data_IF_646973677082
#
_entry.id   IF_646973677082
#
_cell.length_a   1.000
_cell.length_b   1.000
_cell.length_c   1.000
_cell.angle_alpha   90.00
_cell.angle_beta   90.00
_cell.angle_gamma   90.00
#
_symmetry.space_group_name_H-M   'P 1'
#
loop_
_entity.id
_entity.type
_entity.pdbx_description
1 polymer ?
#
# COMPACT_ATOMS: atom_id res chain seq x y z
N UNK A 1 -20.09 -35.65 5.99
CA UNK A 1 -19.61 -37.42 6.73
C UNK A 1 -20.20 -37.09 8.20
N UNK A 2 -20.90 -37.58 9.02
CA UNK A 2 -21.07 -38.16 10.54
C UNK A 2 -19.98 -38.71 10.92
N UNK A 3 -18.89 -38.45 11.38
CA UNK A 3 -17.88 -38.75 11.78
C UNK A 3 -18.26 -38.68 13.17
N UNK A 4 -17.47 -40.05 13.78
CA UNK A 4 -17.04 -39.81 15.60
C UNK A 4 -16.58 -38.60 15.92
N UNK A 5 -15.82 -38.03 15.36
CA UNK A 5 -15.69 -36.42 15.67
C UNK A 5 -16.29 -35.71 15.53
N UNK A 6 -17.55 -35.67 14.26
CA UNK A 6 -18.78 -34.73 14.73
C UNK A 6 -19.49 -35.08 15.67
N UNK A 7 -19.76 -36.22 16.21
CA UNK A 7 -20.38 -36.87 17.21
C UNK A 7 -19.83 -36.11 18.55
N UNK A 8 -18.73 -36.69 18.88
CA UNK A 8 -17.96 -35.76 19.74
C UNK A 8 -17.87 -34.06 20.26
N UNK A 9 -18.28 -33.56 18.57
CA UNK A 9 -18.43 -32.10 18.62
C UNK A 9 -19.87 -31.65 19.13
N UNK A 10 -20.42 -32.30 18.42
CA UNK A 10 -22.20 -31.92 19.06
C UNK A 10 -22.30 -32.25 20.39
N UNK A 11 -21.91 -33.50 20.96
CA UNK A 11 -22.28 -33.50 22.01
C UNK A 11 -21.57 -32.62 23.37
N UNK A 12 -20.36 -32.07 22.57
CA UNK A 12 -19.61 -31.23 23.43
C UNK A 12 -20.29 -30.04 23.29
N UNK A 13 -20.11 -29.32 22.32
CA UNK A 13 -20.79 -27.74 21.90
C UNK A 13 -22.56 -27.62 21.65
N UNK A 14 -23.03 -28.60 21.52
CA UNK A 14 -24.33 -28.60 21.27
C UNK A 14 -25.23 -29.07 22.53
N UNK A 15 -24.70 -30.56 22.86
CA UNK A 15 -26.24 -31.28 23.80
C UNK A 15 -25.58 -30.62 25.08
N UNK A 16 -24.69 -30.66 25.50
CA UNK A 16 -23.79 -30.32 27.07
C UNK A 16 -24.47 -29.08 27.23
N UNK A 17 -23.95 -28.47 26.51
CA UNK A 17 -24.58 -26.38 26.83
C UNK A 17 -26.09 -26.29 26.68
N UNK A 18 -26.90 -27.03 25.81
CA UNK A 18 -28.57 -27.18 25.52
C UNK A 18 -29.05 -27.90 27.39
N UNK A 19 -28.00 -28.60 27.59
CA UNK A 19 -28.95 -29.50 29.23
C UNK A 19 -28.21 -29.24 30.19
N UNK A 20 -27.50 -27.90 30.19
CA UNK A 20 -26.94 -26.88 31.33
C UNK A 20 -28.02 -25.48 31.34
N UNK A 21 -28.66 -24.82 30.10
CA UNK A 21 -29.00 -23.90 29.72
C UNK A 21 -30.87 -24.56 30.43
N UNK A 22 -31.27 -25.69 30.00
CA UNK A 22 -32.43 -26.32 30.45
C UNK A 22 -32.73 -26.41 31.39
N UNK A 23 -31.53 -26.46 32.91
CA UNK A 23 -31.74 -26.48 33.91
C UNK A 23 -31.68 -25.05 34.81
N UNK A 24 -31.51 -24.00 33.97
CA UNK A 24 -31.84 -22.24 34.48
C UNK A 24 -33.20 -22.20 34.41
N UNK A 25 -33.54 -22.11 35.77
CA UNK A 25 -34.44 -21.85 36.54
C UNK A 25 -34.71 -20.23 35.61
N UNK A 26 -35.32 -19.04 35.01
CA UNK A 26 -35.76 -18.03 34.64
C UNK A 26 -36.15 -17.31 35.67
N UNK A 27 -35.79 -16.69 36.36
CA UNK A 27 -36.49 -15.90 37.25
C UNK A 27 -36.65 -14.23 36.85
N UNK A 28 -38.73 -14.32 36.43
CA UNK A 28 -38.91 -12.67 36.37
C UNK A 28 -38.51 -11.26 37.38
N UNK A 29 -37.47 -11.04 36.92
CA UNK A 29 -37.18 -9.73 37.46
C UNK A 29 -38.45 -8.11 37.24
N UNK A 30 -38.74 -7.38 38.38
CA UNK A 30 -39.05 -6.21 37.98
C UNK A 30 -38.39 -5.31 36.73
N UNK A 31 -38.92 -4.55 36.05
CA UNK A 31 -38.17 -3.94 34.67
C UNK A 31 -37.39 -2.87 34.75
N UNK A 32 -36.78 -2.46 35.66
CA UNK A 32 -35.16 -1.59 35.99
C UNK A 32 -34.14 -2.73 36.39
N UNK A 33 -34.77 -3.61 37.26
CA UNK A 33 -33.89 -4.45 37.69
C UNK A 33 -33.20 -5.17 36.73
N UNK A 34 -34.28 -6.00 36.04
CA UNK A 34 -34.03 -6.70 35.08
C UNK A 34 -32.97 -6.07 33.71
N UNK A 35 -33.42 -4.75 33.51
CA UNK A 35 -32.62 -4.12 32.65
C UNK A 35 -31.14 -4.23 33.53
N UNK A 36 -30.54 -3.23 34.57
CA UNK A 36 -29.68 -3.19 35.25
C UNK A 36 -28.97 -4.55 35.30
N UNK A 37 -29.65 -5.68 35.81
CA UNK A 37 -29.11 -6.95 35.89
C UNK A 37 -28.69 -7.56 33.93
N UNK A 38 -29.62 -7.53 33.04
CA UNK A 38 -29.25 -7.83 31.82
C UNK A 38 -28.13 -6.87 30.82
N UNK A 39 -28.20 -5.84 31.42
CA UNK A 39 -26.78 -4.49 30.85
C UNK A 39 -25.67 -4.97 31.91
N UNK A 40 -25.50 -5.44 32.99
CA UNK A 40 -24.46 -6.14 33.63
C UNK A 40 -23.90 -7.19 32.54
N UNK A 41 -24.42 -8.60 32.88
CA UNK A 41 -24.41 -9.62 31.87
C UNK A 41 -24.13 -9.27 30.87
N UNK A 42 -24.21 -8.08 30.04
CA UNK A 42 -24.16 -8.26 28.80
C UNK A 42 -22.91 -7.55 28.39
N UNK A 43 -22.29 -6.61 28.99
CA UNK A 43 -20.87 -5.95 29.47
C UNK A 43 -20.38 -6.45 29.93
N UNK A 44 -20.33 -7.55 30.77
CA UNK A 44 -19.50 -8.62 31.17
C UNK A 44 -19.33 -9.44 30.21
N UNK A 45 -20.20 -10.25 29.44
CA UNK A 45 -20.09 -11.32 28.18
C UNK A 45 -19.07 -10.17 27.49
N UNK A 46 -19.31 -9.32 26.78
CA UNK A 46 -18.86 -8.60 25.77
C UNK A 46 -17.16 -8.35 26.32
N UNK A 47 -17.01 -7.69 27.62
CA UNK A 47 -15.99 -7.60 28.25
C UNK A 47 -14.94 -8.86 27.86
N UNK A 48 -15.31 -10.14 28.30
CA UNK A 48 -15.11 -11.56 27.91
C UNK A 48 -14.63 -12.17 26.82
N UNK A 49 -15.13 -11.26 25.86
CA UNK A 49 -15.53 -11.84 24.67
C UNK A 49 -14.75 -10.52 23.76
N UNK A 50 -14.44 -9.26 24.14
CA UNK A 50 -13.13 -8.75 23.84
C UNK A 50 -11.78 -9.40 24.35
N UNK A 51 -11.74 -9.71 25.28
CA UNK A 51 -10.63 -10.40 26.46
C UNK A 51 -9.88 -11.39 25.54
N UNK A 52 -10.88 -12.35 25.08
CA UNK A 52 -10.66 -13.61 24.40
C UNK A 52 -10.09 -13.31 23.16
N UNK A 53 -10.57 -12.18 22.46
CA UNK A 53 -10.57 -12.27 20.91
C UNK A 53 -9.15 -11.68 20.96
N UNK A 54 -9.04 -10.82 21.78
CA UNK A 54 -7.90 -9.60 21.96
C UNK A 54 -6.24 -10.24 22.00
N UNK A 55 -6.66 -11.49 23.21
CA UNK A 55 -5.44 -12.57 23.65
C UNK A 55 -5.06 -13.55 22.55
N UNK A 56 -5.67 -13.51 20.98
CA UNK A 56 -5.34 -14.24 20.08
C UNK A 56 -5.58 -13.49 18.52
N UNK A 57 -5.52 -12.33 18.79
CA UNK A 57 -5.75 -11.13 17.90
C UNK A 57 -5.25 -11.87 16.24
N UNK A 58 -3.55 -12.10 16.49
CA UNK A 58 -2.93 -12.93 14.63
C UNK A 58 -3.60 -13.77 14.37
N UNK A 59 -4.64 -14.98 15.29
CA UNK A 59 -5.22 -16.17 14.58
C UNK A 59 -6.59 -15.72 14.17
N UNK A 60 -7.35 -14.67 14.89
CA UNK A 60 -8.23 -13.89 14.12
C UNK A 60 -8.35 -13.23 13.05
N UNK A 61 -7.25 -12.38 13.20
CA UNK A 61 -6.53 -11.43 12.06
C UNK A 61 -6.63 -12.09 10.64
N UNK A 62 -5.92 -13.38 10.96
CA UNK A 62 -5.14 -14.18 9.78
C UNK A 62 -6.43 -14.84 9.17
N UNK A 63 -7.18 -15.20 9.98
CA UNK A 63 -8.44 -16.31 9.48
C UNK A 63 -9.41 -15.29 8.97
N UNK A 64 -9.92 -14.24 9.31
CA UNK A 64 -10.52 -12.70 9.11
C UNK A 64 -10.00 -12.79 7.80
N UNK A 65 -8.97 -12.38 7.40
CA UNK A 65 -8.50 -11.97 6.47
C UNK A 65 -8.54 -12.99 5.18
N UNK A 66 -7.97 -13.91 5.21
CA UNK A 66 -8.15 -15.31 4.61
C UNK A 66 -10.28 -15.62 4.19
N UNK A 67 -10.74 -15.69 4.92
CA UNK A 67 -11.93 -16.53 5.06
C UNK A 67 -12.81 -15.55 5.29
N UNK A 68 -12.42 -14.48 4.80
CA UNK A 68 -13.81 -13.05 5.27
C UNK A 68 -15.26 -13.76 4.80
N UNK A 69 -15.49 -13.90 3.25
CA UNK A 69 -16.50 -13.65 2.74
C UNK A 69 -17.05 -15.16 2.92
N UNK A 70 -16.11 -16.53 3.14
CA UNK A 70 -17.08 -17.25 3.72
C UNK A 70 -17.33 -17.42 5.42
N UNK A 71 -16.76 -16.87 6.01
CA UNK A 71 -17.51 -16.40 7.49
C UNK A 71 -18.84 -15.22 7.36
N UNK A 72 -18.57 -14.17 6.50
CA UNK A 72 -19.62 -13.14 7.05
C UNK A 72 -20.75 -13.11 6.01
N UNK A 73 -20.11 -13.69 5.11
CA UNK A 73 -21.43 -13.49 3.49
C UNK A 73 -22.12 -15.37 3.84
N UNK A 74 -21.53 -16.02 4.47
CA UNK A 74 -22.49 -17.18 4.57
C UNK A 74 -23.03 -17.47 5.50
N UNK A 75 -22.91 -17.01 6.51
CA UNK A 75 -23.51 -17.73 8.38
C UNK A 75 -24.05 -16.47 8.22
N UNK A 76 -24.32 -15.00 8.03
CA UNK A 76 -24.70 -14.14 8.84
C UNK A 76 -26.63 -13.98 7.72
N UNK A 77 -27.55 -14.43 7.99
CA UNK A 77 -28.53 -14.24 7.60
C UNK A 77 -28.76 -12.26 6.94
N UNK A 78 -28.80 -11.85 8.10
CA UNK A 78 -29.02 -10.32 7.77
C UNK A 78 -27.84 -9.74 6.83
N UNK A 79 -26.22 -10.09 6.30
CA UNK A 79 -25.41 -10.10 5.15
C UNK A 79 -26.35 -9.00 4.31
N UNK A 80 -26.83 -10.25 3.48
CA UNK A 80 -28.09 -9.94 1.87
C UNK A 80 -28.59 -8.62 2.47
N UNK A 81 -29.43 -8.42 3.61
CA UNK A 81 -30.36 -6.90 3.75
C UNK A 81 -29.13 -5.84 3.91
N UNK A 82 -28.52 -5.55 4.55
CA UNK A 82 -27.37 -5.38 4.87
C UNK A 82 -26.74 -4.73 3.52
N UNK A 83 -25.89 -5.31 3.32
CA UNK A 83 -25.12 -5.20 1.53
C UNK A 83 -26.70 -4.59 0.63
N UNK A 84 -27.64 -4.86 0.65
CA UNK A 84 -28.77 -4.37 -0.07
C UNK A 84 -29.09 -3.11 0.28
N UNK A 85 -28.99 -3.09 1.29
CA UNK A 85 -29.15 -0.99 1.97
C UNK A 85 -28.10 -0.06 1.83
N UNK A 86 -26.97 -0.65 1.79
CA UNK A 86 -25.62 -0.47 1.85
C UNK A 86 -25.40 -0.02 -0.04
N UNK A 87 -25.95 -0.92 -0.67
CA UNK A 87 -25.67 -1.03 -2.10
C UNK A 87 -26.29 0.22 -2.37
N UNK A 88 -27.58 0.35 -2.06
CA UNK A 88 -28.63 1.26 -2.41
C UNK A 88 -28.14 2.59 -1.76
N UNK A 89 -28.11 2.44 -0.65
CA UNK A 89 -27.20 3.84 -0.58
C UNK A 89 -26.13 4.56 -1.20
N UNK A 90 -24.90 3.67 -1.15
CA UNK A 90 -23.92 3.85 -1.92
C UNK A 90 -24.68 4.49 -3.67
N UNK A 91 -25.31 3.86 -4.17
CA UNK A 91 -25.66 3.91 -5.45
C UNK A 91 -26.52 5.08 -5.76
N UNK A 92 -27.15 5.34 -4.56
CA UNK A 92 -27.55 6.61 -4.54
C UNK A 92 -26.68 7.65 -3.94
N UNK A 93 -26.00 7.50 -3.05
CA UNK A 93 -24.54 9.03 -3.18
C UNK A 93 -23.72 9.47 -4.40
N UNK A 94 -23.19 7.91 -4.62
CA UNK A 94 -22.52 7.75 -6.04
C UNK A 94 -23.16 8.58 -7.05
N UNK A 95 -24.09 8.35 -7.40
CA UNK A 95 -24.41 9.53 -8.71
C UNK A 95 -24.72 10.71 -8.40
N UNK A 96 -24.64 11.38 -7.06
CA UNK A 96 -24.42 12.52 -7.30
C UNK A 96 -22.61 12.55 -7.30
N UNK A 97 -21.58 12.14 -7.19
CA UNK A 97 -20.64 12.10 -7.38
C UNK A 97 -20.09 12.65 -8.90
N UNK A 98 -19.72 13.82 -9.00
CA UNK A 98 -20.05 14.55 -10.27
C UNK A 98 -17.97 14.71 -10.38
N UNK A 99 -17.34 13.67 -11.31
CA UNK A 99 -15.57 14.32 -11.57
C UNK A 99 -15.54 15.55 -12.07
N UNK A 100 -14.70 15.75 -11.22
CA UNK A 100 -14.59 17.38 -11.79
C UNK A 100 -12.91 17.41 -12.30
N UNK A 101 -12.26 17.84 -13.89
CA UNK A 101 -11.35 17.60 -14.32
C UNK A 101 -10.13 18.53 -13.55
N UNK A 102 -8.94 18.12 -13.23
CA UNK A 102 -7.70 18.46 -12.76
C UNK A 102 -6.89 19.07 -13.70
N UNK A 103 -6.35 20.05 -13.32
CA UNK A 103 -4.91 20.75 -14.19
C UNK A 103 -5.23 20.21 -15.49
N UNK A 104 -6.26 20.77 -16.37
CA UNK A 104 -6.30 21.68 -17.56
C UNK A 104 -5.72 22.56 -18.24
N UNK A 105 -4.75 23.28 -17.12
CA UNK A 105 -3.97 24.57 -17.63
C UNK A 105 -2.53 23.71 -17.42
N UNK A 106 -2.71 22.48 -17.39
CA UNK A 106 -1.22 21.82 -17.04
C UNK A 106 -0.26 21.79 -18.60
N UNK A 107 0.82 22.33 -18.36
CA UNK A 107 2.12 22.20 -19.36
C UNK A 107 3.20 21.75 -19.36
N UNK A 108 3.97 20.98 -19.42
CA UNK A 108 5.62 20.26 -19.11
C UNK A 108 6.20 21.83 -19.98
N UNK A 109 6.89 22.35 -18.96
CA UNK A 109 7.89 23.51 -19.04
C UNK A 109 9.17 23.50 -19.00
N UNK A 110 9.76 22.30 -19.12
CA UNK A 110 11.10 22.49 -18.41
C UNK A 110 11.44 22.18 -20.23
N UNK A 111 12.79 22.65 -20.59
CA UNK A 111 13.46 22.72 -22.02
C UNK A 111 14.17 21.23 -22.01
N UNK A 112 13.60 20.83 -23.28
CA UNK A 112 14.13 19.20 -23.39
C UNK A 112 15.58 19.35 -22.92
N UNK A 113 16.12 18.21 -22.54
CA UNK A 113 17.26 17.63 -21.81
C UNK A 113 18.77 18.31 -23.16
N UNK A 114 19.29 18.43 -22.47
CA UNK A 114 20.81 19.18 -23.41
C UNK A 114 21.22 18.29 -24.40
N UNK A 115 20.45 16.74 -24.29
CA UNK A 115 21.21 15.47 -25.23
C UNK A 115 20.16 15.11 -25.80
N UNK A 116 18.82 15.79 -25.72
CA UNK A 116 17.77 15.56 -26.98
C UNK A 116 16.75 14.11 -25.95
N UNK A 117 17.27 13.81 -24.91
CA UNK A 117 16.58 12.52 -23.83
C UNK A 117 15.25 12.94 -23.32
N UNK A 118 14.72 12.13 -23.49
CA UNK A 118 13.15 12.16 -22.40
C UNK A 118 13.27 12.12 -21.29
N UNK A 119 12.54 12.80 -20.48
CA UNK A 119 12.55 12.82 -18.78
C UNK A 119 11.41 11.32 -19.04
N UNK A 120 11.94 10.52 -17.69
CA UNK A 120 11.11 9.18 -17.88
C UNK A 120 11.35 9.70 -16.30
N UNK A 121 10.06 8.99 -16.01
CA UNK A 121 9.85 9.01 -14.18
C UNK A 121 9.24 7.81 -13.58
N UNK A 122 9.49 6.92 -13.15
CA UNK A 122 8.79 5.29 -12.59
C UNK A 122 8.64 5.90 -11.17
N UNK A 123 7.14 5.80 -10.80
CA UNK A 123 6.99 5.57 -9.37
C UNK A 123 6.20 4.30 -8.94
N UNK A 124 7.09 3.93 -8.06
CA UNK A 124 7.16 2.25 -7.66
C UNK A 124 5.86 2.75 -6.61
N UNK A 125 4.87 2.05 -6.31
CA UNK A 125 4.01 2.24 -5.39
C UNK A 125 4.34 0.27 -4.78
N UNK A 126 4.93 0.66 -3.58
CA UNK A 126 5.00 -0.39 -3.04
C UNK A 126 3.78 -0.94 -1.87
N UNK A 127 3.92 -2.18 -1.45
CA UNK A 127 2.86 -2.90 -0.63
C UNK A 127 3.15 -3.20 0.73
N UNK A 128 2.56 -2.79 2.06
CA UNK A 128 2.78 -3.65 3.20
C UNK A 128 4.24 -2.99 4.21
N UNK A 129 5.16 -2.61 3.36
CA UNK A 129 6.69 -2.11 3.56
C UNK A 129 7.12 -1.19 4.90
N UNK A 130 7.27 -1.33 5.82
CA UNK A 130 7.17 -0.67 7.05
C UNK A 130 8.88 -0.32 7.22
N UNK A 131 8.78 1.14 7.59
CA UNK A 131 9.84 1.51 7.69
C UNK A 131 10.85 0.88 8.57
N UNK A 132 10.28 0.47 9.91
CA UNK A 132 11.47 -0.03 11.11
C UNK A 132 12.15 -1.86 10.79
N UNK A 133 11.75 -1.86 9.43
CA UNK A 133 12.55 -3.31 8.94
C UNK A 133 13.15 -3.02 7.63
N UNK A 134 13.41 -2.09 7.31
CA UNK A 134 14.59 -1.61 6.26
C UNK A 134 15.91 -0.93 6.98
N UNK A 135 16.72 -2.15 6.26
CA UNK A 135 18.07 -1.80 7.19
C UNK A 135 19.45 -0.53 6.73
N UNK A 136 18.70 0.39 5.68
CA UNK A 136 18.84 1.59 5.43
C UNK A 136 18.25 2.50 6.29
N UNK A 137 17.78 2.43 7.15
CA UNK A 137 17.03 3.30 8.01
C UNK A 137 17.67 2.43 9.84
N UNK A 138 18.69 1.84 9.74
CA UNK A 138 18.88 0.99 10.50
C UNK A 138 18.56 -0.08 11.22
N UNK A 139 17.78 -0.97 10.90
CA UNK A 139 17.10 -2.18 11.05
C UNK A 139 18.61 -3.32 11.34
N UNK A 140 18.80 -4.00 12.64
CA UNK A 140 20.09 -4.61 12.75
C UNK A 140 20.07 -5.90 11.46
N UNK A 141 18.78 -6.21 10.86
CA UNK A 141 19.45 -7.24 10.04
C UNK A 141 19.47 -6.54 8.49
N UNK A 142 20.10 -7.19 7.67
CA UNK A 142 20.56 -6.63 6.42
C UNK A 142 19.33 -7.19 5.19
N UNK A 143 18.35 -6.33 5.38
CA UNK A 143 17.24 -6.34 4.43
C UNK A 143 17.29 -5.47 3.44
N UNK A 144 17.93 -4.60 2.84
CA UNK A 144 18.03 -4.17 1.84
C UNK A 144 19.57 -3.62 1.39
N UNK A 145 20.36 -5.05 0.98
CA UNK A 145 22.25 -4.94 0.73
C UNK A 145 21.91 -4.54 -0.65
N UNK A 146 21.21 -4.80 -2.13
CA UNK A 146 21.45 -4.12 -3.47
C UNK A 146 21.17 -2.71 -2.86
N UNK A 147 20.09 -2.05 -2.55
CA UNK A 147 19.83 -0.70 -2.80
C UNK A 147 20.98 0.18 -1.72
N UNK A 148 21.51 -0.42 -0.88
CA UNK A 148 22.79 -0.09 -0.20
C UNK A 148 24.00 0.12 -1.19
N UNK A 149 24.02 -0.31 -2.64
CA UNK A 149 24.90 -0.62 -3.49
C UNK A 149 24.69 0.76 -4.35
N UNK A 150 23.06 1.58 -4.43
CA UNK A 150 22.96 2.36 -5.41
C UNK A 150 23.16 3.69 -5.17
N UNK A 151 23.08 4.26 -5.63
CA UNK A 151 23.43 6.22 -5.56
C UNK A 151 22.16 6.79 -5.10
N UNK A 152 21.16 5.83 -4.21
CA UNK A 152 19.64 6.41 -3.88
C UNK A 152 19.99 7.77 -2.47
N UNK A 153 18.60 8.29 -2.33
CA UNK A 153 18.16 9.00 -1.53
C UNK A 153 17.04 8.40 -0.44
N UNK A 154 16.93 7.80 0.72
CA UNK A 154 16.53 7.73 1.78
C UNK A 154 15.81 8.47 2.57
N UNK A 155 14.54 8.18 2.39
CA UNK A 155 13.85 10.14 3.20
C UNK A 155 13.55 8.73 4.74
N UNK A 156 14.12 8.55 5.90
CA UNK A 156 13.55 8.33 6.97
C UNK A 156 12.79 8.81 7.76
N UNK A 157 11.81 9.55 7.22
CA UNK A 157 10.74 10.38 8.18
C UNK A 157 9.63 9.96 7.31
N UNK A 158 8.92 9.03 7.08
CA UNK A 158 7.84 9.52 5.99
C UNK A 158 6.55 8.70 6.73
N UNK A 159 5.19 9.61 6.58
CA UNK A 159 4.16 8.99 6.78
C UNK A 159 3.30 8.83 5.53
N UNK A 160 2.42 7.54 5.79
CA UNK A 160 1.05 7.46 4.72
C UNK A 160 0.48 8.31 5.44
N UNK A 161 -0.91 8.14 4.17
CA UNK A 161 -1.98 8.92 4.23
C UNK A 161 -3.15 7.87 4.98
N UNK A 162 -3.15 6.59 4.99
CA UNK A 162 -3.85 5.54 5.35
C UNK A 162 -3.01 4.27 5.98
N UNK A 163 -3.65 3.31 6.27
CA UNK A 163 -2.94 1.82 6.82
C UNK A 163 -3.52 0.82 6.02
N UNK A 164 -3.95 1.08 4.70
CA UNK A 164 -4.28 0.13 3.89
C UNK A 164 -4.49 0.61 2.39
N UNK A 165 -4.37 -0.21 1.58
CA UNK A 165 -4.07 -0.12 -0.05
C UNK A 165 -5.36 1.17 0.06
N UNK A 166 -6.68 0.70 0.12
CA UNK A 166 -7.53 1.55 -0.46
C UNK A 166 -8.03 2.97 -0.18
N UNK A 167 -7.22 3.05 0.87
CA UNK A 167 -7.30 4.85 1.16
C UNK A 167 -5.73 5.36 0.59
N UNK A 168 -4.77 4.52 1.06
CA UNK A 168 -2.81 5.16 0.88
C UNK A 168 -3.02 5.48 -0.40
N UNK A 169 -3.23 4.17 -1.47
CA UNK A 169 -3.38 4.39 -2.92
C UNK A 169 -3.88 5.87 -4.00
N UNK A 170 -5.41 5.95 -3.44
CA UNK A 170 -5.99 7.31 -3.92
C UNK A 170 -5.27 8.22 -3.28
N UNK A 171 -5.23 8.02 -1.89
CA UNK A 171 -4.75 9.42 -1.37
C UNK A 171 -3.43 10.33 -1.72
N UNK A 172 -2.69 9.74 -1.96
CA UNK A 172 -0.78 9.59 -2.21
C UNK A 172 -1.11 10.37 -3.71
N UNK A 173 -2.24 9.78 -4.67
CA UNK A 173 -2.50 10.42 -5.96
C UNK A 173 -3.16 11.43 -6.31
N UNK A 174 -3.97 12.03 -4.79
CA UNK A 174 -4.63 13.04 -5.09
C UNK A 174 -4.38 14.52 -4.71
N UNK A 175 -5.11 15.37 -5.67
CA UNK A 175 -4.41 16.88 -5.03
C UNK A 175 -4.85 16.65 -3.47
N UNK A 176 -5.56 16.02 -2.60
CA UNK A 176 -5.85 16.22 -1.43
C UNK A 176 -4.89 15.63 -0.27
N UNK A 177 -4.34 16.85 0.80
CA UNK A 177 -3.60 16.17 1.91
C UNK A 177 -4.50 15.61 2.59
N UNK A 178 -3.76 14.57 3.17
CA UNK A 178 -4.16 13.06 4.09
C UNK A 178 -5.73 13.46 5.11
N UNK A 179 -5.32 15.20 5.58
CA UNK A 179 -6.37 15.43 6.21
C UNK A 179 -8.04 15.99 6.01
N UNK A 180 -7.68 16.09 4.81
CA UNK A 180 -8.60 16.69 3.56
C UNK A 180 -9.00 15.46 2.99
N UNK A 181 -8.47 14.22 2.32
CA UNK A 181 -8.46 13.60 2.08
C UNK A 181 -10.59 12.76 2.45
N UNK A 182 -10.94 12.44 1.22
CA UNK A 182 -12.13 11.24 1.73
C UNK A 182 -12.81 10.66 0.49
N UNK A 183 -12.63 9.21 0.43
CA UNK A 183 -13.12 8.40 -1.26
C UNK A 183 -13.90 9.61 -1.90
N UNK A 184 -14.94 9.85 -0.65
CA UNK A 184 -15.54 10.65 -2.13
C UNK A 184 -15.49 11.92 -3.06
N UNK A 185 -14.36 12.42 -1.86
CA UNK A 185 -13.57 13.55 -2.75
C UNK A 185 -12.51 12.90 -4.25
N UNK A 186 -11.87 11.94 -3.80
CA UNK A 186 -11.10 11.45 -4.75
C UNK A 186 -12.14 11.36 -6.25
N UNK A 187 -12.98 10.48 -5.55
CA UNK A 187 -13.67 9.75 -7.06
C UNK A 187 -14.77 11.20 -7.65
N UNK A 188 -14.53 12.38 -6.64
CA UNK A 188 -15.36 13.82 -7.38
C UNK A 188 -13.98 14.35 -8.26
N UNK A 189 -12.85 14.19 -8.17
CA UNK A 189 -11.68 14.76 -9.00
C UNK A 189 -11.10 13.72 -9.99
N UNK A 190 -10.49 13.98 -10.92
CA UNK A 190 -8.85 13.63 -11.94
C UNK A 190 -8.18 13.71 -10.48
N UNK A 191 -7.19 12.80 -11.03
CA UNK A 191 -5.82 12.85 -10.10
C UNK A 191 -4.25 12.94 -10.96
N UNK A 192 -3.38 12.61 -9.80
CA UNK A 192 -2.08 13.40 -10.59
C UNK A 192 -2.16 12.33 -12.01
N UNK A 193 -2.27 11.46 -12.65
CA UNK A 193 -2.24 10.64 -13.37
C UNK A 193 -2.53 11.22 -14.61
N UNK A 194 -3.93 11.65 -14.61
CA UNK A 194 -5.04 12.66 -15.58
C UNK A 194 -4.07 13.95 -15.85
N UNK A 195 -3.94 14.31 -14.64
CA UNK A 195 -3.41 15.81 -14.79
C UNK A 195 -1.98 15.71 -15.98
N UNK A 196 -1.02 14.52 -15.27
CA UNK A 196 0.31 14.50 -16.00
C UNK A 196 -0.02 14.14 -17.47
N UNK A 197 -1.07 13.51 -18.15
CA UNK A 197 -1.73 13.26 -19.34
C UNK A 197 -2.27 14.81 -19.80
N UNK A 198 -3.08 15.26 -19.09
CA UNK A 198 -3.31 16.32 -19.81
C UNK A 198 -2.30 17.38 -19.59
N UNK A 199 -1.29 17.42 -19.32
CA UNK A 199 0.06 18.13 -19.26
C UNK A 199 0.81 17.55 -20.60
N UNK A 200 0.67 16.56 -21.26
CA UNK A 200 1.02 15.88 -22.38
C UNK A 200 2.40 14.44 -22.04
N UNK A 201 2.59 14.53 -20.80
CA UNK A 201 3.40 13.25 -20.40
C UNK A 201 2.63 11.83 -21.11
N UNK A 202 3.18 10.86 -21.32
CA UNK A 202 2.92 9.39 -21.84
C UNK A 202 2.62 8.83 -19.98
N UNK A 203 1.42 8.59 -20.05
CA UNK A 203 1.18 8.02 -18.71
C UNK A 203 0.54 6.22 -18.66
N UNK A 204 1.29 5.36 -17.98
CA UNK A 204 0.78 3.97 -17.84
C UNK A 204 0.63 3.51 -16.54
N UNK A 205 -0.10 2.39 -16.31
CA UNK A 205 0.05 1.82 -14.99
C UNK A 205 0.30 0.30 -15.65
N UNK A 206 1.10 -0.26 -14.77
CA UNK A 206 1.42 -1.67 -14.16
C UNK A 206 0.79 -2.28 -12.95
N UNK A 207 0.04 -3.07 -12.98
CA UNK A 207 -1.05 -3.18 -11.59
C UNK A 207 -0.78 -4.74 -11.04
N UNK A 208 0.59 -5.11 -9.96
CA UNK A 208 0.59 -6.54 -9.78
C UNK A 208 -0.08 -6.63 -8.60
N UNK A 209 -1.04 -6.21 -8.01
CA UNK A 209 -1.57 -6.10 -6.69
C UNK A 209 -2.83 -5.71 -7.16
N UNK A 210 -3.81 -5.72 -5.98
CA UNK A 210 -5.10 -6.36 -6.31
C UNK A 210 -6.14 -5.22 -6.81
N UNK A 211 -5.44 -3.76 -7.52
CA UNK A 211 -5.87 -2.64 -8.43
C UNK A 211 -5.66 -0.99 -7.95
N UNK A 212 -5.81 -0.76 -8.92
CA UNK A 212 -5.11 0.60 -8.75
C UNK A 212 -6.16 1.38 -7.75
N UNK A 213 -7.30 1.33 -7.44
CA UNK A 213 -7.88 1.63 -6.22
C UNK A 213 -8.88 2.95 -7.02
N UNK A 214 -8.73 2.85 -8.09
CA UNK A 214 -9.61 3.79 -9.29
C UNK A 214 -8.70 5.46 -9.97
N UNK A 215 -7.21 4.93 -9.06
CA UNK A 215 -5.80 6.17 -9.59
C UNK A 215 -5.96 5.79 -11.66
N UNK A 216 -6.18 4.99 -11.78
CA UNK A 216 -5.87 4.34 -13.18
C UNK A 216 -7.01 4.38 -14.33
N UNK A 217 -7.81 4.39 -13.61
CA UNK A 217 -9.50 4.03 -14.66
C UNK A 217 -9.03 4.69 -15.50
N UNK A 218 -8.72 5.74 -16.10
CA UNK A 218 -8.48 6.81 -17.58
C UNK A 218 -6.90 6.69 -18.18
N UNK A 219 -6.63 6.08 -17.80
CA UNK A 219 -4.74 5.86 -18.25
C UNK A 219 -5.49 4.18 -18.97
N UNK A 220 -3.69 4.14 -19.42
CA UNK A 220 -3.56 3.00 -20.20
C UNK A 220 -2.94 1.90 -18.87
N UNK A 221 -3.67 1.18 -18.22
CA UNK A 221 -3.07 0.03 -17.44
C UNK A 221 -3.26 -1.20 -18.16
N UNK A 222 -1.99 -2.21 -17.53
CA UNK A 222 -1.82 -3.75 -17.77
C UNK A 222 -1.76 -4.27 -16.52
N UNK A 223 -3.12 -5.29 -16.13
CA UNK A 223 -3.25 -5.73 -15.48
C UNK A 223 -2.55 -7.61 -15.19
N UNK A 224 -1.32 -7.33 -14.23
CA UNK A 224 -0.09 -8.44 -14.03
C UNK A 224 -0.88 -9.24 -12.92
N UNK A 225 -1.70 -9.35 -11.93
CA UNK A 225 -2.04 -9.99 -10.88
C UNK A 225 -2.91 -11.55 -11.71
N UNK A 226 -3.03 -10.98 -12.99
CA UNK A 226 -4.77 -12.17 -13.74
C UNK A 226 -3.45 -12.32 -14.92
N UNK A 227 -2.40 -12.35 -14.90
CA UNK A 227 -1.34 -12.85 -16.06
C UNK A 227 -1.38 -14.48 -15.60
N UNK A 228 -1.56 -15.20 -16.54
CA UNK A 228 -1.03 -16.54 -17.07
C UNK A 228 0.69 -16.83 -17.18
N UNK A 229 0.98 -16.19 -16.39
CA UNK A 229 3.03 -15.78 -16.81
C UNK A 229 3.25 -17.16 -15.42
N UNK A 230 3.61 -18.57 -15.85
CA UNK A 230 3.82 -19.65 -15.49
C UNK A 230 4.85 -19.59 -14.47
N UNK A 231 6.59 -18.33 -14.96
CA UNK A 231 7.35 -18.29 -14.39
C UNK A 231 7.15 -17.91 -13.11
N UNK A 232 6.24 -16.56 -13.14
CA UNK A 232 6.11 -15.98 -11.61
C UNK A 232 4.44 -15.57 -11.08
N UNK A 233 3.46 -16.56 -12.00
CA UNK A 233 2.59 -16.17 -11.00
C UNK A 233 2.43 -17.86 -11.12
N UNK A 234 1.77 -18.01 -9.62
CA UNK A 234 0.92 -19.02 -8.94
C UNK A 234 0.26 -18.84 -7.90
N UNK A 235 -1.24 -19.44 -8.09
CA UNK A 235 -2.18 -19.34 -7.09
C UNK A 235 -2.92 -18.45 -6.72
N UNK A 236 -3.05 -17.25 -8.31
CA UNK A 236 -3.44 -15.97 -8.63
C UNK A 236 -2.95 -14.55 -7.84
N UNK A 237 -1.52 -14.90 -7.42
CA UNK A 237 -0.88 -14.16 -7.23
C UNK A 237 0.50 -14.33 -8.33
N UNK A 238 1.18 -12.66 -8.15
CA UNK A 238 2.57 -13.01 -9.00
C UNK A 238 3.56 -11.69 -8.21
N UNK A 239 4.80 -13.31 -8.27
CA UNK A 239 6.42 -11.98 -7.67
C UNK A 239 6.48 -10.95 -8.26
N UNK A 240 6.83 -9.61 -8.07
CA UNK A 240 6.80 -8.73 -8.41
C UNK A 240 8.27 -8.65 -9.70
N UNK A 241 8.51 -9.84 -9.71
CA UNK A 241 9.53 -9.48 -10.98
C UNK A 241 9.08 -9.50 -11.95
N UNK A 242 7.73 -9.65 -12.45
CA UNK A 242 7.03 -9.64 -13.48
C UNK A 242 6.82 -8.38 -13.89
N UNK A 243 6.75 -7.26 -13.19
CA UNK A 243 6.52 -5.64 -13.23
C UNK A 243 8.15 -5.31 -13.72
N UNK A 244 9.31 -5.60 -13.70
CA UNK A 244 11.14 -5.76 -13.85
C UNK A 244 10.82 -6.03 -15.23
N UNK A 245 10.46 -6.97 -15.36
CA UNK A 245 10.60 -7.44 -17.26
C UNK A 245 9.38 -6.86 -17.74
N UNK A 246 8.46 -6.64 -17.62
CA UNK A 246 7.43 -5.51 -18.61
C UNK A 246 7.97 -3.94 -18.16
N UNK A 247 8.40 -3.21 -17.17
CA UNK A 247 9.07 -1.96 -17.89
C UNK A 247 9.72 -2.12 -18.88
N UNK A 248 11.26 -2.98 -18.55
CA UNK A 248 12.00 -3.33 -19.92
C UNK A 248 11.55 -3.09 -21.17
N UNK A 249 10.37 -4.25 -21.27
CA UNK A 249 9.84 -4.58 -22.84
C UNK A 249 8.86 -2.91 -22.83
N UNK A 250 8.51 -1.92 -21.89
CA UNK A 250 7.83 -1.50 -22.35
C UNK A 250 8.30 -0.06 -22.61
N UNK A 251 9.72 0.29 -22.00
CA UNK A 251 10.71 1.12 -22.86
C UNK A 251 11.00 1.49 -24.33
N UNK A 252 10.90 0.51 -24.69
CA UNK A 252 11.05 0.00 -25.66
C UNK A 252 10.13 1.08 -27.34
N UNK A 253 8.64 0.73 -26.51
CA UNK A 253 7.23 1.56 -27.06
C UNK A 253 7.57 3.21 -26.51
N UNK A 254 7.92 3.38 -25.47
CA UNK A 254 8.19 5.40 -24.89
C UNK A 254 8.68 5.71 -26.01
N UNK A 255 7.99 7.10 -26.54
CA UNK A 255 8.83 7.61 -27.72
C UNK A 255 8.63 9.74 -26.83
N UNK A 256 7.96 9.34 -25.66
CA UNK A 256 7.99 10.68 -25.17
C UNK A 256 8.47 11.21 -23.89
N UNK A 257 7.95 12.09 -23.15
CA UNK A 257 8.18 12.10 -21.41
C UNK A 257 7.27 11.21 -20.87
N UNK A 258 7.75 10.61 -20.02
CA UNK A 258 6.85 9.71 -19.46
C UNK A 258 6.61 9.60 -18.19
N UNK A 259 5.93 9.18 -17.72
CA UNK A 259 5.27 8.28 -15.99
C UNK A 259 4.95 7.10 -16.12
N UNK A 260 5.41 6.21 -15.84
CA UNK A 260 4.70 4.56 -15.43
C UNK A 260 4.71 4.62 -14.26
N UNK A 261 3.62 4.15 -13.78
CA UNK A 261 3.44 3.11 -12.41
C UNK A 261 3.67 1.86 -12.38
N UNK A 262 4.64 1.52 -11.30
CA UNK A 262 5.08 -0.15 -10.99
C UNK A 262 3.85 0.00 -9.88
N UNK A 263 2.76 -0.53 -9.35
CA UNK A 263 2.34 -1.09 -8.30
C UNK A 263 2.51 -2.57 -7.83
N UNK A 264 3.58 -2.64 -6.61
CA UNK A 264 4.05 -4.43 -6.43
C UNK A 264 3.01 -4.69 -5.28
N UNK A 265 3.26 -6.13 -5.42
CA UNK A 265 1.87 -6.85 -4.21
C UNK A 265 3.50 -6.78 -2.65
N UNK A 266 4.55 -6.76 -2.96
CA UNK A 266 5.43 -5.79 -1.96
C UNK A 266 5.41 -6.97 -0.34
N UNK A 267 5.18 -6.70 0.37
CA UNK A 267 5.36 -7.77 1.43
C UNK A 267 3.66 -7.70 2.29
N UNK A 268 2.40 -7.63 1.30
CA UNK A 268 1.43 -7.69 1.43
C UNK A 268 1.04 -9.86 1.92
N UNK A 269 0.86 -9.53 3.11
CA UNK A 269 0.34 -10.60 4.29
C UNK A 269 -1.07 -11.24 3.78
N UNK A 270 -1.70 -12.00 5.36
CA UNK A 270 -0.55 -12.98 5.80
C UNK A 270 0.56 -13.82 5.19
N UNK A 271 0.02 -14.24 3.81
CA UNK A 271 1.18 -14.86 2.92
C UNK A 271 2.59 -14.64 2.75
N UNK A 272 3.17 -14.31 3.94
CA UNK A 272 4.75 -13.65 3.63
C UNK A 272 5.39 -14.29 2.66
N UNK A 273 5.59 -15.68 2.44
CA UNK A 273 6.15 -16.52 2.50
C UNK A 273 6.28 -16.76 0.70
N UNK A 274 4.70 -16.55 0.17
CA UNK A 274 4.77 -16.03 -1.55
C UNK A 274 5.17 -15.29 -1.97
N UNK A 275 5.85 -13.98 -1.21
CA UNK A 275 6.21 -12.73 -1.80
C UNK A 275 7.61 -12.38 -2.58
N UNK A 276 8.63 -13.49 -2.63
CA UNK A 276 9.50 -13.93 -2.94
C UNK A 276 10.36 -15.37 -3.08
N UNK A 277 10.87 -15.54 -3.78
CA UNK A 277 11.45 -17.05 -4.49
C UNK A 277 12.23 -17.55 -3.85
N UNK A 278 12.61 -18.85 -3.73
CA UNK A 278 13.26 -19.67 -2.51
C UNK A 278 14.84 -19.15 -2.50
N UNK A 279 15.74 -18.45 -3.20
CA UNK A 279 16.87 -17.84 -2.78
C UNK A 279 16.55 -17.34 -2.38
N UNK A 280 15.33 -15.94 -2.09
CA UNK A 280 15.48 -14.70 -1.14
C UNK A 280 15.07 -15.41 0.19
N UNK A 281 14.71 -16.87 0.94
CA UNK A 281 14.30 -17.29 1.89
C UNK A 281 15.76 -17.01 2.90
N UNK A 282 16.27 -15.92 3.15
CA UNK A 282 17.58 -15.82 3.86
C UNK A 282 17.37 -16.19 5.58
N UNK A 283 16.64 -15.22 6.01
CA UNK A 283 15.94 -15.35 7.68
C UNK A 283 15.13 -17.03 7.89
N UNK A 284 15.59 -17.81 8.38
CA UNK A 284 15.03 -18.84 8.80
C UNK A 284 14.98 -18.95 10.40
N UNK A 285 14.27 -20.12 10.67
CA UNK A 285 12.88 -20.42 10.31
C UNK A 285 12.16 -19.74 9.70
N UNK A 286 11.03 -19.82 8.26
CA UNK A 286 10.47 -18.64 8.28
C UNK A 286 9.30 -19.19 8.10
N UNK A 287 7.88 -18.49 8.71
CA UNK A 287 6.22 -18.49 8.69
C UNK A 287 6.10 -18.93 6.59
N UNK A 288 5.63 -20.65 6.79
CA UNK A 288 5.08 -20.77 5.35
C UNK A 288 3.50 -21.35 5.51
N UNK A 289 2.75 -20.53 5.55
CA UNK A 289 1.61 -20.38 5.81
C UNK A 289 0.71 -19.53 6.20
N UNK A 290 -0.31 -18.80 5.85
CA UNK A 290 -1.32 -18.13 6.50
C UNK A 290 -1.55 -17.60 7.53
N UNK A 291 -1.43 -18.98 8.26
CA UNK A 291 -1.87 -19.21 9.69
C UNK A 291 -1.29 -18.43 10.77
N UNK A 292 -1.25 -17.57 11.40
CA UNK A 292 -0.36 -17.09 12.11
C UNK A 292 -0.22 -17.79 13.39
N UNK A 293 -1.44 -18.88 13.69
CA UNK A 293 -1.55 -19.77 14.70
C UNK A 293 0.05 -20.70 14.65
N UNK A 294 0.39 -20.79 13.78
CA UNK A 294 0.98 -21.85 13.41
C UNK A 294 2.42 -22.02 13.24
N UNK A 295 2.93 -20.49 14.43
CA UNK A 295 4.00 -19.80 13.65
C UNK A 295 4.21 -19.35 14.86
N UNK A 296 6.10 -19.26 15.04
CA UNK A 296 6.46 -17.95 16.00
C UNK A 296 6.70 -16.14 15.39
N UNK A 297 6.12 -15.74 16.37
CA UNK A 297 6.47 -14.10 16.31
C UNK A 297 7.60 -14.48 15.10
N UNK A 298 8.56 -14.74 15.79
CA UNK A 298 10.11 -14.56 14.35
C UNK A 298 10.06 -15.30 13.44
N UNK A 299 9.05 -16.79 13.15
CA UNK A 299 9.34 -17.34 11.69
C UNK A 299 8.06 -16.57 11.17
N UNK A 300 7.09 -15.59 11.62
CA UNK A 300 6.47 -14.36 10.72
C UNK A 300 7.58 -13.32 10.18
N UNK A 301 8.27 -12.59 11.28
CA UNK A 301 9.20 -11.77 11.23
C UNK A 301 10.11 -12.19 9.85
N UNK A 302 10.91 -13.38 10.09
CA UNK A 302 11.43 -13.94 9.12
C UNK A 302 11.38 -14.03 8.09
N UNK A 303 9.63 -14.67 7.69
CA UNK A 303 8.98 -14.40 6.47
C UNK A 303 8.91 -12.78 5.47
N UNK A 304 8.81 -12.04 6.66
CA UNK A 304 8.51 -10.48 6.22
C UNK A 304 9.69 -9.87 6.09
N UNK A 305 11.04 -10.73 6.86
CA UNK A 305 12.24 -9.73 6.46
C UNK A 305 12.62 -10.45 4.69
N UNK A 306 12.31 -11.75 4.66
CA UNK A 306 12.87 -12.14 3.11
C UNK A 306 11.86 -11.02 1.91
N UNK A 307 10.46 -10.80 2.30
CA UNK A 307 9.58 -10.13 1.52
C UNK A 307 10.38 -8.72 1.25
N UNK A 308 10.67 -7.66 2.60
CA UNK A 308 11.73 -7.16 2.51
C UNK A 308 12.96 -6.65 1.54
N UNK A 309 13.56 -7.84 1.62
CA UNK A 309 14.68 -8.39 0.93
C UNK A 309 14.34 -8.11 -0.54
N UNK A 310 13.76 -9.07 -1.01
CA UNK A 310 13.12 -9.23 -1.90
C UNK A 310 12.81 -7.87 -2.53
N UNK A 311 11.96 -7.14 -1.95
CA UNK A 311 11.80 -5.31 -2.51
C UNK A 311 12.94 -4.80 -2.75
N UNK A 312 14.24 -5.14 -1.81
CA UNK A 312 15.11 -4.34 -1.86
C UNK A 312 15.57 -4.72 -3.51
N UNK A 313 15.95 -6.11 -4.07
CA UNK A 313 16.20 -6.87 -5.32
C UNK A 313 15.22 -5.96 -6.49
N UNK A 314 13.68 -6.08 -6.49
CA UNK A 314 13.03 -5.42 -7.21
C UNK A 314 13.23 -3.92 -7.29
N UNK A 315 13.45 -3.47 -6.56
CA UNK A 315 13.84 -1.96 -6.76
C UNK A 315 15.06 -1.68 -7.13
N UNK A 316 16.45 -2.33 -7.11
CA UNK A 316 17.69 -2.39 -7.76
C UNK A 316 17.59 -2.56 -9.25
N UNK A 317 16.59 -3.96 -9.33
CA UNK A 317 16.79 -4.18 -10.55
C UNK A 317 15.63 -3.33 -11.53
N UNK A 318 14.51 -2.39 -10.93
CA UNK A 318 14.26 -1.38 -11.66
C UNK A 318 15.35 -0.03 -11.81
N UNK A 319 16.46 0.12 -11.19
CA UNK A 319 17.01 1.16 -10.87
C UNK A 319 18.11 0.69 -12.41
N UNK A 320 18.39 -0.43 -12.25
CA UNK A 320 19.15 -0.73 -13.48
C UNK A 320 18.67 -1.08 -14.51
N UNK A 321 17.43 -1.13 -14.71
CA UNK A 321 16.44 -1.18 -16.13
C UNK A 321 16.49 -0.03 -16.70
N UNK A 322 16.28 1.15 -15.83
CA UNK A 322 16.57 2.61 -15.92
C UNK A 322 17.91 2.99 -16.58
N UNK A 323 19.06 2.89 -15.96
CA UNK A 323 20.41 3.03 -16.48
C UNK A 323 21.14 2.81 -17.44
N UNK A 324 20.32 1.43 -17.70
CA UNK A 324 20.07 0.94 -19.22
C UNK A 324 19.76 1.36 -20.44
N UNK A 325 18.51 2.32 -19.81
CA UNK A 325 17.90 3.56 -20.83
C UNK A 325 18.23 4.66 -20.81
N UNK A 326 19.69 4.83 -20.31
CA UNK A 326 20.06 6.16 -20.07
C UNK A 326 20.82 6.93 -21.67
N UNK A 327 20.50 6.10 -22.43
CA UNK A 327 20.87 6.26 -23.92
C UNK A 327 19.66 7.06 -24.84
N UNK A 328 18.62 7.16 -24.12
CA UNK A 328 17.26 7.37 -24.55
C UNK A 328 16.63 8.43 -23.77
N UNK A 329 16.60 8.25 -22.27
CA UNK A 329 16.16 8.70 -21.33
C UNK A 329 16.60 9.49 -20.22
N UNK A 330 16.53 10.53 -19.57
CA UNK A 330 16.59 11.07 -18.40
C UNK A 330 16.12 10.62 -17.50
N UNK A 331 16.40 9.42 -16.45
CA UNK A 331 15.45 8.81 -15.27
C UNK A 331 15.25 8.98 -14.63
N UNK A 332 14.57 8.72 -13.72
CA UNK A 332 14.23 9.14 -12.54
C UNK A 332 13.30 7.92 -11.43
N UNK A 333 13.42 7.58 -10.61
CA UNK A 333 13.01 6.52 -9.55
C UNK A 333 12.39 7.41 -8.25
N UNK A 334 11.05 7.34 -8.23
CA UNK A 334 10.13 7.39 -6.63
C UNK A 334 9.49 6.26 -6.20
N UNK A 335 9.37 5.36 -4.79
CA UNK A 335 9.52 4.44 -4.38
C UNK A 335 8.60 4.76 -3.13
N UNK A 336 7.28 4.76 -2.58
CA UNK A 336 6.71 4.65 -1.30
C UNK A 336 5.82 3.65 -1.24
N UNK A 337 6.21 3.18 -0.13
CA UNK A 337 4.84 2.10 0.59
C UNK A 337 3.84 2.57 0.86
N UNK A 338 2.64 2.25 0.94
CA UNK A 338 1.47 2.64 0.83
C UNK A 338 0.94 2.82 2.17
N UNK A 339 1.84 1.47 2.91
CA UNK A 339 1.20 1.63 4.13
C UNK A 339 2.20 0.62 5.07
N UNK A 340 2.50 0.47 6.44
CA UNK A 340 3.65 -0.12 7.13
C UNK A 340 2.55 -1.82 7.63
N UNK A 341 3.14 -2.65 8.35
CA UNK A 341 2.76 -3.85 9.15
C UNK A 341 2.82 -3.46 10.43
N UNK A 342 1.85 -4.70 11.34
CA UNK A 342 1.94 -5.33 12.64
C UNK A 342 2.84 -6.70 12.25
N UNK A 343 3.31 -6.63 13.22
CA UNK A 343 3.98 -7.83 13.06
C UNK A 343 4.12 -9.18 14.33
N UNK A 344 2.88 -8.16 14.95
CA UNK A 344 2.99 -9.10 16.76
C UNK A 344 2.92 -8.06 18.12
N UNK A 345 3.46 -7.23 17.81
CA UNK A 345 3.95 -5.43 18.63
C UNK A 345 2.12 -5.46 19.54
N UNK A 346 2.46 -5.68 20.58
CA UNK A 346 1.52 -5.45 21.63
C UNK A 346 -0.08 -6.22 20.95
N UNK A 347 0.43 -7.23 20.41
CA UNK A 347 -0.44 -8.54 20.12
C UNK A 347 -1.24 -8.10 18.70
N UNK A 348 -1.06 -6.99 18.07
CA UNK A 348 -1.34 -6.77 16.80
C UNK A 348 -0.66 -7.30 15.64
N UNK A 349 -1.66 -7.23 14.68
CA UNK A 349 -1.35 -8.34 13.66
C UNK A 349 -1.67 -7.45 12.23
N UNK A 350 -1.15 -7.52 11.10
CA UNK A 350 -1.42 -7.26 9.57
C UNK A 350 -1.74 -5.34 9.75
N UNK A 351 -2.69 -4.70 9.11
CA UNK A 351 -2.61 -3.28 8.90
C UNK A 351 -4.35 -3.47 9.30
N UNK A 352 -4.55 -1.99 8.47
CA UNK A 352 -5.73 -0.75 8.73
C UNK A 352 -6.77 -1.15 9.83
N UNK A 353 -6.06 -0.59 11.05
CA UNK A 353 -6.14 -0.13 12.29
C UNK A 353 -6.31 1.48 11.80
N UNK A 354 -7.57 2.30 12.42
CA UNK A 354 -7.88 3.32 12.06
C UNK A 354 -6.45 4.33 12.81
N UNK A 355 -6.29 4.95 11.48
CA UNK A 355 -5.16 5.88 11.75
C UNK A 355 -4.93 6.47 13.12
N UNK A 356 -6.18 7.15 13.83
CA UNK A 356 -6.13 8.13 14.66
C UNK A 356 -5.29 6.86 16.05
N UNK A 357 -5.66 5.71 16.08
CA UNK A 357 -4.81 4.91 16.97
C UNK A 357 -3.89 3.88 16.46
N UNK A 358 -3.91 4.14 15.33
CA UNK A 358 -2.76 2.99 14.20
C UNK A 358 -0.88 3.05 14.77
N UNK A 359 -0.44 2.17 15.06
CA UNK A 359 0.78 2.08 15.68
C UNK A 359 2.10 2.87 14.65
N UNK A 360 3.19 3.09 14.68
CA UNK A 360 3.86 3.59 14.31
C UNK A 360 3.92 2.51 13.02
N UNK A 361 4.44 1.48 13.33
CA UNK A 361 4.74 0.43 12.27
C UNK A 361 4.07 0.28 11.30
N UNK A 362 2.46 0.63 11.16
CA UNK A 362 1.68 0.69 10.51
C UNK A 362 1.54 1.88 9.50
N UNK A 363 1.88 2.90 9.73
CA UNK A 363 2.32 4.11 9.52
C UNK A 363 3.00 5.15 8.75
N UNK A 364 4.36 4.78 9.74
CA UNK A 364 5.93 4.79 9.10
C UNK A 364 6.38 3.73 7.60
N UNK A 365 6.21 4.61 6.89
CA UNK A 365 6.91 3.67 5.67
C UNK A 365 8.34 3.93 5.31
N UNK A 366 8.59 3.17 4.32
CA UNK A 366 10.03 3.56 3.13
C UNK A 366 9.69 4.52 2.31
N UNK A 367 10.36 5.33 1.58
CA UNK A 367 10.32 6.31 0.92
C UNK A 367 12.16 6.31 0.39
N UNK A 368 12.17 6.08 -1.18
CA UNK A 368 13.54 6.17 -1.42
C UNK A 368 13.55 6.79 -2.89
N UNK A 369 14.26 7.67 -2.85
CA UNK A 369 14.00 8.21 -4.91
C UNK A 369 15.98 7.86 -5.29
N UNK A 370 15.65 7.84 -6.47
CA UNK A 370 17.11 7.62 -7.27
C UNK A 370 16.71 8.66 -8.63
N UNK A 371 17.82 8.88 -9.13
CA UNK A 371 18.21 9.97 -10.31
C UNK A 371 19.27 9.69 -11.11
N UNK A 372 19.26 9.68 -12.44
CA UNK A 372 20.25 9.68 -13.11
C UNK A 372 21.33 11.06 -13.75
N UNK A 373 22.39 10.99 -13.07
CA UNK A 373 23.01 12.33 -13.87
C UNK A 373 22.34 13.07 -15.00
N UNK A 374 21.83 12.08 -15.91
CA UNK A 374 20.84 13.37 -17.03
C UNK A 374 20.08 13.67 -16.58
N UNK A 375 19.12 12.97 -15.15
CA UNK A 375 17.78 13.49 -15.22
C UNK A 375 18.52 14.72 -14.32
N UNK A 376 19.31 14.16 -13.23
CA UNK A 376 19.71 15.97 -12.67
C UNK A 376 20.29 16.92 -12.78
N UNK A 377 20.81 16.62 -13.79
CA UNK A 377 21.46 17.86 -14.92
C UNK A 377 20.41 18.54 -15.60
N UNK A 378 19.09 18.07 -16.22
CA UNK A 378 18.18 18.93 -16.94
C UNK A 378 17.42 18.86 -16.17
N UNK A 379 16.95 18.80 -14.77
CA UNK A 379 16.00 19.02 -14.14
C UNK A 379 16.50 20.10 -13.05
N UNK A 380 17.66 20.25 -13.13
CA UNK A 380 18.33 21.38 -12.39
C UNK A 380 18.48 21.10 -10.91
N UNK A 381 18.26 20.01 -10.65
CA UNK A 381 18.16 19.11 -8.97
C UNK A 381 19.23 19.26 -8.59
N UNK A 382 19.87 19.29 -7.65
CA UNK A 382 21.05 19.13 -6.70
C UNK A 382 20.39 18.03 -6.12
N UNK A 383 21.10 17.11 -6.26
CA UNK A 383 20.80 15.82 -5.37
C UNK A 383 21.93 15.53 -4.32
N UNK A 384 23.23 16.26 -3.82
CA UNK A 384 23.60 16.52 -2.56
C UNK A 384 22.73 17.62 -1.34
N UNK A 385 21.66 18.17 -2.09
CA UNK A 385 20.61 18.90 -1.37
C UNK A 385 19.96 17.85 -0.91
N UNK A 386 19.41 17.44 -1.94
CA UNK A 386 18.32 16.13 -1.24
C UNK A 386 18.80 15.30 -0.09
N UNK A 387 20.02 14.75 -0.68
CA UNK A 387 20.49 13.80 0.54
C UNK A 387 20.65 14.52 1.88
N UNK A 388 20.96 16.22 1.97
CA UNK A 388 20.81 16.90 3.21
C UNK A 388 19.91 16.72 3.88
N UNK A 389 18.75 17.03 3.23
CA UNK A 389 17.38 17.36 3.70
C UNK A 389 16.71 15.65 3.96
N UNK A 390 17.15 14.62 3.79
CA UNK A 390 16.20 13.65 3.90
C UNK A 390 15.72 13.22 5.14
N UNK A 391 16.25 13.84 6.30
CA UNK A 391 15.85 13.17 7.59
C UNK A 391 14.46 14.21 7.79
N UNK A 392 13.81 15.32 7.01
CA UNK A 392 13.05 16.06 7.24
C UNK A 392 11.69 15.39 6.85
N UNK A 393 10.74 15.49 8.02
CA UNK A 393 9.48 15.07 7.55
C UNK A 393 8.86 15.20 6.05
N UNK A 394 8.02 13.51 5.83
CA UNK A 394 7.86 13.65 4.52
C UNK A 394 6.05 12.98 5.07
N UNK A 395 5.56 12.90 4.17
CA UNK A 395 4.03 12.23 3.41
C UNK A 395 3.73 11.58 2.64
N UNK A 396 3.08 11.04 2.37
CA UNK A 396 2.00 10.80 0.97
C UNK A 396 1.20 12.20 0.55
N UNK A 397 1.51 12.94 1.09
CA UNK A 397 0.93 13.99 1.03
C UNK A 397 1.95 14.92 -0.29
N UNK A 398 3.22 14.32 -0.26
CA UNK A 398 4.36 15.10 -0.92
C UNK A 398 4.54 14.45 -2.44
N UNK A 399 3.38 13.21 -2.96
CA UNK A 399 3.70 12.52 -3.55
C UNK A 399 3.62 12.95 -5.00
N UNK A 400 1.94 13.80 -4.84
CA UNK A 400 1.30 14.36 -5.91
C UNK A 400 2.14 15.82 -6.32
N UNK A 401 2.50 16.50 -5.83
CA UNK A 401 3.37 17.81 -6.01
C UNK A 401 4.85 17.22 -6.52
N UNK A 402 5.38 16.68 -5.87
CA UNK A 402 6.62 16.20 -6.20
C UNK A 402 6.74 15.46 -7.32
N UNK A 403 6.05 14.79 -7.80
CA UNK A 403 5.95 14.22 -9.11
C UNK A 403 5.64 14.99 -10.10
N UNK A 404 4.87 16.20 -9.67
CA UNK A 404 4.36 16.93 -10.78
C UNK A 404 5.67 18.05 -11.11
N UNK A 405 6.46 18.40 -10.25
CA UNK A 405 7.51 18.83 -9.95
C UNK A 405 8.79 18.01 -10.69
N UNK A 406 8.72 17.02 -10.71
CA UNK A 406 9.69 15.59 -11.36
C UNK A 406 9.42 15.92 -12.84
N UNK A 407 8.52 15.79 -13.70
CA UNK A 407 8.08 16.11 -14.56
C UNK A 407 7.95 17.38 -15.25
N UNK A 408 8.21 18.76 -14.12
CA UNK A 408 8.59 19.86 -14.72
C UNK A 408 7.21 20.39 -15.42
N UNK A 409 6.03 19.95 -14.96
CA UNK A 409 4.51 20.39 -15.22
C UNK A 409 4.39 21.87 -14.44
N UNK A 410 3.64 22.59 -15.49
CA UNK A 410 3.10 24.32 -14.57
C UNK A 410 1.71 23.81 -14.72
N UNK A 411 0.95 24.27 -13.52
CA UNK A 411 -0.19 24.21 -13.62
C UNK A 411 -0.70 25.00 -11.61
N UNK A 412 -1.94 25.52 -11.98
CA UNK A 412 -2.67 26.32 -10.91
C UNK A 412 -2.35 24.60 -9.58
N UNK A 413 -2.53 23.65 -9.82
CA UNK A 413 -2.90 22.75 -9.05
C UNK A 413 -1.45 22.26 -8.38
N UNK A 414 -0.47 22.88 -8.41
CA UNK A 414 1.07 22.66 -8.20
C UNK A 414 1.49 23.40 -6.85
N UNK A 415 1.39 22.81 -5.86
CA UNK A 415 2.02 23.93 -4.29
C UNK A 415 3.07 23.44 -4.01
N UNK A 416 4.59 24.03 -4.39
CA UNK A 416 5.61 24.40 -4.23
C UNK A 416 6.22 23.24 -2.81
N UNK A 417 5.58 24.01 -2.12
CA UNK A 417 5.52 23.64 -0.92
C UNK A 417 5.27 22.29 -0.07
N UNK A 418 4.69 21.41 -1.32
CA UNK A 418 4.41 19.89 -0.87
C UNK A 418 5.49 19.29 -1.67
N UNK A 419 6.05 19.91 -2.99
CA UNK A 419 6.97 18.93 -3.62
C UNK A 419 8.48 18.76 -2.74
N UNK A 420 8.86 17.83 -2.15
CA UNK A 420 9.87 17.19 -1.72
C UNK A 420 10.69 17.79 -2.28
N UNK A 421 11.28 17.99 -3.39
CA UNK A 421 12.56 18.14 -4.36
C UNK A 421 12.25 19.48 -4.73
N UNK A 422 11.97 20.72 -4.50
CA UNK A 422 11.40 22.24 -4.98
C UNK A 422 12.74 23.16 -4.15
N UNK A 423 12.93 22.85 -2.90
CA UNK A 423 13.95 23.21 -2.63
C UNK A 423 15.55 23.26 -2.84
N UNK A 424 15.36 21.94 -3.65
CA UNK A 424 17.24 21.49 -4.30
C UNK A 424 17.02 21.81 -5.71
N UNK A 425 15.72 22.23 -6.57
CA UNK A 425 16.13 22.76 -7.72
C UNK A 425 16.65 24.33 -7.56
N UNK A 426 18.01 24.19 -8.62
CA UNK A 426 18.14 25.46 -8.72
C UNK A 426 17.54 26.21 -9.55
N UNK A 427 17.14 27.85 -8.96
CA UNK A 427 16.44 28.20 -10.09
C UNK A 427 17.24 28.96 -11.34
N UNK A 428 16.03 28.85 -12.53
CA UNK A 428 17.46 29.58 -13.87
C UNK A 428 17.39 31.11 -12.78
N UNK A 429 18.40 31.35 -12.35
CA UNK A 429 19.13 32.69 -12.65
C UNK A 429 18.87 33.19 -13.89
N UNK A 430 18.12 33.76 -14.74
CA UNK A 430 18.01 34.28 -16.07
C UNK A 430 16.63 35.26 -15.81
N UNK A 431 17.20 36.32 -15.93
CA UNK A 431 16.60 37.76 -15.46
C UNK A 431 16.30 38.38 -14.38
N UNK A 432 17.08 39.03 -13.92
CA UNK A 432 16.58 40.81 -12.96
C UNK A 432 17.99 41.61 -13.83
N UNK A 433 17.59 42.63 -14.57
CA UNK A 433 18.38 43.33 -15.08
C UNK A 433 19.79 44.17 -14.66
#
# INVERSE_FOLDING_TARGET
LVTTGFLLHMLLYAVIPSLLIIWVRVKHRPLLQKLMVNTVSIIACLAIAIVLIGSDYGSFSSMYREHRSDIMERLMPGTPIKSTVQYIAHDLYDRQIVMQPLGLDAKQSLPPAASGKKLLTVIVVGETARAKNFSLYGYPRETNPELKQQDIVTFTNTTSCGTDTSVSVPCMFSPFPRKEYSSSKFHSSENLMDLLNHAGVQVSWYENNTGSKGVSDRIPTVDLQNSNNAQYCEGGECLDQILVDQLHDHLKDVSGNATIVLHMTGSHGPSYYRRYPPEFAKFKPECRTSEFSDCTTDEIVNAYDNSILYTDHILSEIINVLKASEDRFAPAMIYMSDHGESLGEDGLYLHAAPYFIAPDVQTHIPFVAWFSPDYANATKLDTACIKQDAAAPASHDNLFHTVIGMMGVKTSAYDPALDRFAGCRKANVAASN
#
